data_IF_765404572929
#
_entry.id   IF_765404572929
#
_cell.length_a   1.000
_cell.length_b   1.000
_cell.length_c   1.000
_cell.angle_alpha   90.00
_cell.angle_beta   90.00
_cell.angle_gamma   90.00
#
_symmetry.space_group_name_H-M   'P 1'
#
loop_
_entity.id
_entity.type
_entity.pdbx_description
1 polymer ?
#
# COMPACT_ATOMS: atom_id res chain seq x y z
N UNK A 1 3.04 -7.11 25.73
CA UNK A 1 3.29 -6.76 24.21
C UNK A 1 2.55 -6.17 23.67
N UNK A 2 1.21 -6.03 23.52
CA UNK A 2 0.14 -4.84 23.23
C UNK A 2 0.39 -3.70 23.38
N UNK A 3 1.05 -2.98 24.51
CA UNK A 3 1.15 -1.90 24.86
C UNK A 3 2.65 -1.25 23.98
N UNK A 4 3.74 -1.96 23.35
CA UNK A 4 4.25 -1.62 22.39
C UNK A 4 4.10 -0.71 20.91
N UNK A 5 3.24 -1.85 20.51
CA UNK A 5 2.20 -1.21 19.57
C UNK A 5 1.20 0.19 19.75
N UNK A 6 0.95 0.48 20.96
CA UNK A 6 0.49 1.28 21.33
C UNK A 6 1.30 2.77 21.10
N UNK A 7 2.21 2.46 21.62
CA UNK A 7 3.35 3.67 21.62
C UNK A 7 3.92 4.15 20.55
N UNK A 8 3.96 3.26 19.23
CA UNK A 8 4.56 3.19 18.42
C UNK A 8 4.04 4.55 16.94
N UNK A 9 2.43 4.32 17.36
CA UNK A 9 1.06 5.15 16.20
C UNK A 9 0.35 5.32 17.47
N UNK A 10 0.50 7.01 17.53
CA UNK A 10 -0.70 7.84 18.58
C UNK A 10 -2.31 7.61 18.82
N UNK A 11 -2.61 8.37 19.31
CA UNK A 11 -4.31 8.01 20.09
C UNK A 11 -5.11 8.55 18.85
N UNK A 12 -5.80 7.80 18.03
CA UNK A 12 -7.08 8.03 17.17
C UNK A 12 -7.72 6.96 16.76
N UNK A 13 -8.31 6.18 17.38
CA UNK A 13 -9.00 4.70 17.13
C UNK A 13 -10.13 5.11 17.90
N UNK A 14 -10.99 5.56 17.06
CA UNK A 14 -12.63 6.18 17.71
C UNK A 14 -13.56 4.55 17.69
N UNK A 15 -13.70 3.84 16.53
CA UNK A 15 -14.02 2.57 16.44
C UNK A 15 -13.25 1.25 16.30
N UNK A 16 -12.92 0.31 16.91
CA UNK A 16 -12.25 -0.60 16.78
C UNK A 16 -13.52 -1.76 16.83
N UNK A 17 -14.28 -2.86 15.19
CA UNK A 17 -14.11 -4.02 14.76
C UNK A 17 -13.42 -4.97 14.95
N UNK A 18 -14.56 -5.51 16.32
CA UNK A 18 -13.60 -7.30 16.27
C UNK A 18 -13.47 -7.81 15.13
N UNK A 19 -12.26 -8.71 15.21
CA UNK A 19 -12.44 -9.69 13.79
C UNK A 19 -12.48 -11.00 13.98
N UNK A 20 -12.82 -12.05 13.40
CA UNK A 20 -12.98 -13.29 13.95
C UNK A 20 -11.72 -13.91 14.87
N UNK A 21 -10.87 -13.69 13.87
CA UNK A 21 -9.28 -13.84 14.32
C UNK A 21 -8.22 -12.75 15.37
N UNK A 22 -7.83 -13.16 16.36
CA UNK A 22 -7.39 -12.94 17.40
C UNK A 22 -6.29 -12.14 17.34
N UNK A 23 -5.93 -10.91 17.43
CA UNK A 23 -5.00 -10.12 17.26
C UNK A 23 -4.85 -9.11 15.96
N UNK A 24 -5.87 -9.42 15.28
CA UNK A 24 -6.05 -8.31 13.74
C UNK A 24 -7.08 -7.48 14.63
N UNK A 25 -6.54 -5.91 14.62
CA UNK A 25 -7.19 -5.03 14.63
C UNK A 25 -7.98 -4.20 13.81
N UNK A 26 -9.11 -4.43 12.81
CA UNK A 26 -9.76 -3.46 12.19
C UNK A 26 -9.91 -1.96 12.82
N UNK A 27 -9.76 -0.29 12.60
CA UNK A 27 -10.30 0.46 13.04
C UNK A 27 -10.87 1.21 11.83
N UNK A 28 -11.82 1.94 12.26
CA UNK A 28 -12.49 2.85 11.25
C UNK A 28 -11.38 4.47 12.21
N UNK A 29 -11.35 4.88 11.35
CA UNK A 29 -10.68 6.06 12.31
C UNK A 29 -11.35 7.59 11.93
N UNK A 30 -12.07 8.21 12.13
CA UNK A 30 -13.09 9.15 12.55
C UNK A 30 -12.74 10.47 13.04
N UNK A 31 -12.17 11.31 12.41
CA UNK A 31 -11.70 12.83 13.23
C UNK A 31 -11.34 12.57 14.54
N UNK A 32 -10.18 12.58 14.80
CA UNK A 32 -9.72 12.80 15.47
C UNK A 32 -9.11 14.19 15.94
N UNK A 33 -8.36 14.84 16.52
CA UNK A 33 -8.07 16.40 16.85
C UNK A 33 -7.28 16.72 15.35
N UNK A 34 -6.81 16.14 14.65
CA UNK A 34 -6.07 16.42 13.27
C UNK A 34 -7.31 16.19 12.08
N UNK A 35 -8.18 15.69 12.24
CA UNK A 35 -9.32 15.60 10.85
C UNK A 35 -9.11 14.04 10.46
N UNK A 36 -8.64 13.23 10.44
CA UNK A 36 -8.08 11.65 10.47
C UNK A 36 -9.28 11.42 9.57
N UNK A 37 -9.44 10.64 8.24
CA UNK A 37 -11.10 9.81 8.21
C UNK A 37 -9.65 8.80 7.64
N UNK A 38 -10.66 7.55 7.22
CA UNK A 38 -10.47 6.38 6.57
C UNK A 38 -10.49 4.88 7.51
N UNK A 39 -9.47 4.24 6.90
CA UNK A 39 -9.85 2.68 7.92
C UNK A 39 -7.99 2.42 7.75
N UNK A 40 -8.09 1.66 9.17
CA UNK A 40 -6.22 1.02 9.23
C UNK A 40 -7.12 0.05 9.65
N UNK A 41 -5.65 -1.06 9.49
CA UNK A 41 -5.71 -2.53 9.68
C UNK A 41 -4.20 -2.74 10.88
N UNK A 42 -4.46 -3.33 12.07
CA UNK A 42 -3.00 -3.72 12.85
C UNK A 42 -3.11 -5.44 13.20
N UNK A 43 -2.05 -5.66 12.78
CA UNK A 43 -1.78 -7.48 13.48
C UNK A 43 -0.58 -7.23 13.22
N UNK A 44 -0.06 -8.49 14.10
CA UNK A 44 1.34 -9.64 14.54
C UNK A 44 0.73 -10.35 13.28
N UNK A 45 1.75 -10.50 12.53
CA UNK A 45 2.09 -11.67 11.38
C UNK A 45 2.63 -12.58 11.75
N UNK A 46 3.71 -12.54 12.60
CA UNK A 46 4.85 -13.27 13.95
C UNK A 46 4.62 -12.73 14.55
N UNK A 47 5.24 -13.42 15.99
CA UNK A 47 6.42 -12.94 16.97
C UNK A 47 7.22 -11.69 16.28
N UNK A 48 7.20 -10.78 17.10
CA UNK A 48 8.14 -9.63 16.56
C UNK A 48 8.12 -9.08 15.09
N UNK A 49 6.88 -9.25 14.54
CA UNK A 49 6.76 -8.58 13.30
C UNK A 49 5.33 -7.94 13.01
N UNK A 50 5.08 -7.20 12.81
CA UNK A 50 3.62 -6.39 12.92
C UNK A 50 3.14 -5.81 11.43
N UNK A 51 2.26 -6.02 11.11
CA UNK A 51 1.65 -5.17 9.99
C UNK A 51 0.41 -4.17 10.02
N UNK A 52 0.63 -3.03 9.61
CA UNK A 52 -0.45 -2.38 9.14
C UNK A 52 -0.77 -1.95 7.97
N UNK A 53 -1.89 -2.00 7.63
CA UNK A 53 -2.21 -1.35 6.37
C UNK A 53 -3.47 -0.08 6.74
N UNK A 54 -2.79 0.85 5.85
CA UNK A 54 -3.56 2.18 6.24
C UNK A 54 -4.35 2.71 4.82
N UNK A 55 -5.64 3.26 4.98
CA UNK A 55 -5.94 3.93 3.46
C UNK A 55 -6.97 5.18 4.85
N UNK A 56 -6.25 6.10 4.42
CA UNK A 56 -6.62 7.39 5.44
C UNK A 56 -6.25 8.88 4.43
N UNK A 57 -7.60 9.38 4.58
CA UNK A 57 -7.32 10.85 3.97
C UNK A 57 -7.16 12.04 5.28
N UNK A 58 -5.94 12.19 4.72
CA UNK A 58 -5.26 13.29 5.93
C UNK A 58 -6.03 14.97 5.09
N UNK A 59 -6.80 15.91 5.92
CA UNK A 59 -7.28 16.79 5.80
C UNK A 59 -6.26 17.74 5.47
N UNK A 60 -5.30 17.63 6.17
CA UNK A 60 -4.07 18.44 6.55
C UNK A 60 -2.47 18.40 6.57
N UNK A 61 -1.73 19.14 7.21
CA UNK A 61 0.02 18.85 7.39
C UNK A 61 -0.47 18.13 8.85
N UNK A 62 0.56 16.75 8.91
CA UNK A 62 0.32 16.43 10.03
C UNK A 62 1.92 15.57 10.37
N UNK A 63 2.53 15.50 11.51
CA UNK A 63 3.68 14.82 11.72
C UNK A 63 3.75 13.98 13.21
N UNK A 64 4.38 12.84 12.63
CA UNK A 64 4.58 11.89 13.94
C UNK A 64 6.24 11.11 14.27
N UNK A 65 6.52 11.12 15.01
CA UNK A 65 7.94 10.59 15.52
C UNK A 65 8.01 9.02 15.91
N UNK A 66 8.64 7.35 14.53
CA UNK A 66 8.92 6.62 15.23
C UNK A 66 10.41 6.68 15.72
N UNK A 67 10.09 5.76 16.78
CA UNK A 67 11.21 5.51 17.86
C UNK A 67 11.37 4.36 18.02
N UNK A 68 12.38 3.06 17.83
CA UNK A 68 12.33 2.11 18.12
C UNK A 68 13.84 1.31 18.47
N UNK A 69 14.00 -0.04 19.12
CA UNK A 69 14.72 -0.70 19.11
C UNK A 69 15.76 -1.15 17.79
N UNK A 70 16.27 -0.68 17.16
CA UNK A 70 16.60 -1.05 15.92
C UNK A 70 15.51 -2.40 15.14
N UNK A 71 15.12 -1.58 13.93
CA UNK A 71 14.13 -2.74 13.69
C UNK A 71 14.07 -2.17 12.16
N UNK A 72 14.14 -3.49 10.88
CA UNK A 72 13.60 -2.80 9.51
C UNK A 72 12.10 -2.45 9.24
N UNK A 73 11.53 -1.24 8.93
CA UNK A 73 10.90 -0.99 8.22
C UNK A 73 10.58 -1.39 6.13
N UNK A 74 9.46 -1.71 5.96
CA UNK A 74 9.43 -2.16 4.89
C UNK A 74 8.05 -1.15 5.34
N UNK A 75 7.91 -0.61 3.73
CA UNK A 75 7.05 0.37 3.62
C UNK A 75 6.52 0.65 2.41
N UNK A 76 5.03 0.12 1.70
CA UNK A 76 4.93 0.60 0.54
C UNK A 76 4.26 1.54 0.34
N UNK A 77 3.72 2.16 -0.98
CA UNK A 77 2.74 3.76 -0.92
C UNK A 77 2.06 3.65 -2.17
N UNK A 78 0.64 3.43 -2.23
CA UNK A 78 -0.15 3.62 -3.51
C UNK A 78 -0.34 5.16 -3.69
N UNK A 79 -1.03 5.42 -2.39
CA UNK A 79 -1.05 7.59 -2.39
C UNK A 79 -0.30 7.62 -1.16
N UNK A 80 0.25 8.78 -0.95
CA UNK A 80 0.89 8.85 0.10
C UNK A 80 2.08 10.48 -0.26
N UNK A 81 2.06 11.24 0.33
CA UNK A 81 3.04 12.49 0.21
C UNK A 81 3.38 12.60 1.62
N UNK A 82 4.45 12.27 1.78
CA UNK A 82 5.49 12.22 3.14
C UNK A 82 6.60 13.08 2.46
N UNK A 83 6.95 13.65 3.59
CA UNK A 83 8.71 14.46 3.80
C UNK A 83 8.84 13.69 5.11
N UNK A 84 10.31 12.81 5.03
CA UNK A 84 10.85 11.52 6.07
C UNK A 84 11.76 12.75 6.61
N UNK A 85 12.41 13.01 7.86
CA UNK A 85 13.82 13.76 8.58
C UNK A 85 14.30 13.02 9.51
N UNK A 86 15.57 12.87 9.88
CA UNK A 86 16.45 13.11 8.91
C UNK A 86 16.49 12.25 7.43
N UNK A 87 16.70 12.89 6.12
CA UNK A 87 17.10 12.11 4.89
C UNK A 87 17.14 13.09 4.11
N UNK A 88 18.35 13.10 3.65
CA UNK A 88 18.57 14.35 2.29
C UNK A 88 17.12 13.82 1.40
N UNK A 89 17.03 15.01 0.28
CA UNK A 89 15.84 14.73 -0.57
C UNK A 89 15.88 13.25 -1.38
N UNK A 90 14.83 12.32 -0.86
CA UNK A 90 15.03 11.67 -1.27
C UNK A 90 14.25 11.42 -2.37
N UNK A 91 14.65 10.14 -3.32
CA UNK A 91 13.76 10.04 -4.81
C UNK A 91 12.68 9.44 -4.15
N UNK A 92 11.31 10.16 -4.52
CA UNK A 92 10.27 9.81 -4.50
C UNK A 92 10.18 8.19 -5.28
N UNK A 93 9.59 7.20 -4.46
CA UNK A 93 9.43 6.11 -4.70
C UNK A 93 8.35 5.30 -4.36
N UNK A 94 7.70 4.09 -4.42
CA UNK A 94 6.63 3.69 -4.08
C UNK A 94 6.89 2.79 -3.08
N UNK A 95 8.05 2.13 -2.59
CA UNK A 95 8.48 1.41 -1.60
C UNK A 95 9.78 2.03 -1.19
N UNK A 96 9.67 1.16 -0.01
CA UNK A 96 11.06 2.21 1.47
C UNK A 96 11.39 0.70 1.83
N UNK A 97 12.71 0.41 1.79
CA UNK A 97 13.16 -0.28 3.02
C UNK A 97 14.28 0.77 3.86
N UNK A 98 13.80 0.41 5.32
CA UNK A 98 14.53 1.82 6.72
C UNK A 98 15.07 1.04 7.05
N UNK A 99 16.78 0.70 8.00
CA UNK A 99 16.69 0.37 9.05
C UNK A 99 16.93 1.47 9.98
N UNK A 100 16.48 1.54 10.81
CA UNK A 100 17.11 2.65 12.01
C UNK A 100 17.18 1.94 13.39
N UNK A 101 18.29 2.33 13.34
CA UNK A 101 19.14 1.90 14.63
C UNK A 101 18.51 2.08 16.03
N UNK A 102 19.12 1.59 17.00
CA UNK A 102 18.61 1.83 18.66
C UNK A 102 18.61 2.95 18.77
N UNK A 103 17.76 4.09 19.48
CA UNK A 103 18.10 4.86 20.11
C UNK A 103 18.17 6.27 19.08
N UNK A 104 17.58 6.07 17.87
CA UNK A 104 17.27 6.86 16.72
C UNK A 104 15.96 7.07 16.77
N UNK A 105 15.22 8.10 15.96
CA UNK A 105 14.02 8.22 15.60
C UNK A 105 14.00 8.46 14.19
N UNK A 106 13.01 8.72 13.22
CA UNK A 106 12.25 8.95 12.32
C UNK A 106 11.18 10.02 12.20
N UNK A 107 11.01 10.88 12.19
CA UNK A 107 9.47 11.92 11.82
C UNK A 107 9.39 12.07 10.53
N UNK A 108 8.47 11.97 10.46
CA UNK A 108 7.65 11.58 9.38
C UNK A 108 6.41 12.99 9.46
N UNK A 109 6.52 13.83 8.12
CA UNK A 109 5.96 14.59 7.59
C UNK A 109 4.29 14.30 6.50
N UNK A 110 3.30 14.28 7.48
CA UNK A 110 2.29 14.09 5.84
C UNK A 110 1.38 15.24 5.66
N UNK A 111 1.36 15.34 4.35
CA UNK A 111 0.85 16.11 3.57
C UNK A 111 -0.70 16.24 3.06
N UNK A 112 -1.45 16.91 2.75
CA UNK A 112 -2.97 16.87 2.52
C UNK A 112 -3.08 15.72 1.55
N UNK A 113 -4.04 14.90 1.44
CA UNK A 113 -4.29 13.98 0.58
C UNK A 113 -4.91 12.86 1.16
N UNK A 114 -4.83 11.65 -0.08
CA UNK A 114 -5.10 10.34 0.38
C UNK A 114 -3.79 9.75 0.96
N UNK A 115 -3.42 8.72 1.62
CA UNK A 115 -2.49 8.23 2.49
C UNK A 115 -2.94 6.74 2.44
N UNK A 116 -2.79 5.85 1.33
CA UNK A 116 -2.89 4.52 1.18
C UNK A 116 -1.47 3.87 1.28
N UNK A 117 -0.71 3.10 2.06
CA UNK A 117 0.18 2.40 2.75
C UNK A 117 -0.28 1.29 3.33
N UNK A 118 1.05 0.23 2.82
CA UNK A 118 1.24 -0.97 3.54
C UNK A 118 2.65 -0.55 4.80
N UNK A 119 2.84 -1.10 5.44
CA UNK A 119 4.18 -0.93 6.64
C UNK A 119 4.31 -2.67 7.10
N UNK A 120 5.34 -3.07 7.25
CA UNK A 120 5.69 -3.99 7.48
C UNK A 120 7.12 -3.88 8.55
N UNK A 121 6.99 -4.21 9.76
CA UNK A 121 8.43 -3.82 10.84
C UNK A 121 8.14 -4.52 11.71
N UNK A 122 9.94 -4.68 12.27
CA UNK A 122 10.71 -6.07 12.92
C UNK A 122 11.65 -5.76 13.43
N UNK A 123 12.32 -6.35 14.16
CA UNK A 123 13.72 -6.68 14.58
C UNK A 123 14.39 -7.34 13.03
N UNK A 124 15.39 -7.50 12.88
CA UNK A 124 15.93 -8.19 11.65
C UNK A 124 16.23 -9.99 12.33
N UNK A 125 16.26 -9.94 13.75
CA UNK A 125 16.20 -11.35 14.12
C UNK A 125 14.78 -11.79 13.82
N UNK A 126 13.25 -10.81 14.06
CA UNK A 126 11.76 -11.36 13.96
C UNK A 126 12.19 -11.87 12.13
N UNK A 127 12.52 -11.19 11.33
CA UNK A 127 12.85 -11.42 10.12
C UNK A 127 13.45 -12.88 9.77
N UNK A 128 14.12 -12.87 10.20
CA UNK A 128 15.11 -14.46 9.92
C UNK A 128 14.79 -15.27 10.77
N UNK A 129 13.72 -15.35 11.76
CA UNK A 129 12.72 -16.64 12.33
C UNK A 129 11.82 -16.61 11.16
N UNK A 130 11.06 -16.11 10.84
CA UNK A 130 9.60 -16.55 10.51
C UNK A 130 10.17 -16.58 8.82
N UNK A 131 11.11 -15.63 8.44
CA UNK A 131 10.81 -16.27 6.43
C UNK A 131 12.22 -16.34 5.98
N UNK A 132 13.22 -15.90 6.95
CA UNK A 132 14.95 -16.41 7.07
C UNK A 132 15.10 -14.83 5.54
N UNK A 133 14.41 -13.99 5.91
CA UNK A 133 14.78 -12.22 5.22
C UNK A 133 15.88 -11.52 5.43
N UNK A 134 16.43 -11.55 7.09
CA UNK A 134 17.26 -10.61 7.42
C UNK A 134 18.47 -10.39 6.33
N UNK A 135 18.93 -11.23 5.63
CA UNK A 135 19.98 -10.96 4.78
C UNK A 135 19.72 -10.28 3.75
N UNK A 136 18.59 -10.95 2.65
CA UNK A 136 17.99 -10.32 1.63
C UNK A 136 17.76 -9.08 1.68
N UNK A 137 17.22 -8.52 2.96
CA UNK A 137 17.13 -6.84 3.20
C UNK A 137 18.49 -6.31 3.97
N UNK A 138 19.19 -6.68 4.16
CA UNK A 138 20.61 -5.97 4.74
C UNK A 138 21.15 -6.03 3.27
N UNK A 139 21.47 -6.34 2.69
CA UNK A 139 22.09 -6.70 1.27
C UNK A 139 21.05 -5.46 0.39
N UNK A 140 19.80 -5.42 0.53
CA UNK A 140 19.34 -4.40 -0.08
C UNK A 140 19.92 -2.80 0.95
N UNK A 141 19.58 -2.70 2.01
CA UNK A 141 20.53 -1.62 2.66
C UNK A 141 21.90 -1.56 2.28
N UNK A 142 22.83 -2.41 1.21
CA UNK A 142 24.45 -2.65 0.92
C UNK A 142 24.95 -2.70 1.90
N UNK A 143 24.78 -3.89 3.39
CA UNK A 143 25.91 -4.35 4.88
C UNK A 143 25.36 -5.88 4.67
N UNK A 144 26.03 -6.46 5.07
CA UNK A 144 25.97 -7.65 5.97
C UNK A 144 24.76 -7.52 7.23
N UNK A 145 24.30 -8.31 7.53
CA UNK A 145 23.46 -8.59 8.96
C UNK A 145 24.18 -8.23 9.97
N UNK A 146 25.15 -8.56 10.07
CA UNK A 146 26.19 -8.26 11.06
C UNK A 146 26.44 -6.70 10.96
N UNK A 147 26.47 -6.33 10.52
CA UNK A 147 27.16 -5.06 10.31
C UNK A 147 25.74 -3.81 10.90
N UNK A 148 24.66 -4.16 10.61
CA UNK A 148 23.80 -3.44 11.07
C UNK A 148 23.49 -2.82 12.24
N UNK A 149 24.00 -3.72 13.38
CA UNK A 149 23.96 -3.24 14.60
C UNK A 149 25.20 -2.00 14.74
N UNK A 150 26.20 -2.03 13.84
CA UNK A 150 27.07 -0.66 13.26
C UNK A 150 26.54 0.16 12.67
N UNK A 151 25.19 0.58 11.85
CA UNK A 151 24.80 1.46 11.65
C UNK A 151 24.04 2.15 12.79
N UNK A 152 24.78 3.74 13.09
CA UNK A 152 25.07 4.63 13.59
C UNK A 152 23.35 5.61 13.28
N UNK A 153 23.49 5.96 12.30
CA UNK A 153 21.93 6.92 11.48
C UNK A 153 21.08 5.72 10.98
N UNK A 154 19.35 6.25 10.62
CA UNK A 154 18.82 5.70 10.05
C UNK A 154 19.25 5.51 8.17
N UNK A 155 19.20 4.15 7.81
CA UNK A 155 19.59 4.03 6.51
C UNK A 155 18.23 3.82 6.06
N UNK A 156 18.00 3.97 4.56
CA UNK A 156 17.04 3.90 3.61
C UNK A 156 16.91 4.05 1.82
N UNK A 157 16.79 2.77 1.80
CA UNK A 157 16.69 2.38 0.29
C UNK A 157 15.32 2.14 0.00
N UNK A 158 15.22 2.96 -1.28
CA UNK A 158 14.08 2.75 -1.98
C UNK A 158 14.11 1.99 -3.06
N UNK A 159 13.05 0.90 -3.07
CA UNK A 159 12.89 -0.11 -3.83
C UNK A 159 11.60 -0.18 -4.91
N UNK A 160 11.71 -0.98 -5.73
CA UNK A 160 10.79 -0.78 -6.79
C UNK A 160 9.11 -1.72 -6.69
N UNK A 161 8.91 -1.61 -7.20
CA UNK A 161 7.39 -2.75 -7.96
C UNK A 161 7.94 -3.34 -8.81
N UNK A 162 7.45 -4.92 -8.50
CA UNK A 162 6.97 -5.48 -9.85
C UNK A 162 5.48 -5.89 -10.32
N UNK A 163 4.80 -6.60 -10.81
CA UNK A 163 3.25 -6.31 -11.17
C UNK A 163 2.61 -6.92 -10.65
N UNK A 164 3.23 -8.10 -10.05
CA UNK A 164 2.97 -8.81 -8.38
C UNK A 164 2.71 -8.13 -7.08
N UNK A 165 3.94 -7.97 -7.11
CA UNK A 165 4.33 -7.09 -5.66
C UNK A 165 3.08 -5.46 -6.12
N UNK A 166 3.02 -4.89 -7.16
CA UNK A 166 2.01 -3.67 -7.07
C UNK A 166 0.50 -4.47 -7.11
N UNK A 167 0.26 -5.72 -7.29
CA UNK A 167 -0.85 -6.59 -7.45
C UNK A 167 -1.62 -6.65 -5.75
N UNK A 168 -0.40 -7.10 -4.65
CA UNK A 168 -0.56 -7.76 -3.79
C UNK A 168 -0.88 -6.01 -2.63
N UNK A 169 -0.15 -5.41 -3.25
CA UNK A 169 -0.37 -4.22 -2.62
C UNK A 169 -1.83 -3.51 -2.53
N UNK A 170 -2.19 -3.23 -3.62
CA UNK A 170 -3.85 -2.76 -4.52
C UNK A 170 -4.68 -4.27 -3.42
N UNK A 171 -4.45 -5.22 -3.28
CA UNK A 171 -5.46 -6.19 -3.01
C UNK A 171 -5.25 -6.18 -1.13
N UNK A 172 -4.37 -5.51 -0.58
CA UNK A 172 -4.18 -5.48 0.58
C UNK A 172 -4.85 -4.39 0.74
N UNK A 173 -4.80 -3.47 0.56
CA UNK A 173 -5.49 -1.94 0.56
C UNK A 173 -6.65 -1.70 0.25
N UNK A 174 -7.30 -2.46 -0.59
CA UNK A 174 -8.61 -2.71 -0.68
C UNK A 174 -9.21 -3.58 -0.67
N UNK A 175 -9.01 -4.98 -0.51
CA UNK A 175 -9.87 -6.11 -0.17
C UNK A 175 -10.38 -6.23 1.24
N UNK A 176 -11.72 -6.60 1.48
CA UNK A 176 -12.48 -6.74 2.52
C UNK A 176 -11.04 -7.34 3.62
N UNK A 177 -11.06 -6.25 4.87
CA UNK A 177 -10.22 -7.07 6.11
C UNK A 177 -10.96 -7.69 7.20
N UNK A 178 -11.68 -8.73 6.39
CA UNK A 178 -12.59 -9.62 7.24
C UNK A 178 -12.53 -11.12 6.65
N UNK A 179 -13.05 -11.94 7.02
CA UNK A 179 -13.38 -13.74 6.81
C UNK A 179 -12.74 -14.18 6.94
N UNK A 180 -13.02 -16.06 6.93
CA UNK A 180 -12.08 -16.58 7.06
C UNK A 180 -10.52 -16.33 6.94
N UNK A 181 -9.42 -17.16 7.45
CA UNK A 181 -8.33 -17.10 6.99
C UNK A 181 -7.52 -15.77 6.75
N UNK A 182 -8.36 -14.78 7.34
CA UNK A 182 -7.86 -13.24 7.30
C UNK A 182 -6.39 -13.52 7.55
N UNK A 183 -5.80 -13.88 8.58
CA UNK A 183 -4.35 -13.93 8.73
C UNK A 183 -3.29 -14.40 7.67
N UNK A 184 -3.86 -15.64 7.11
CA UNK A 184 -3.05 -16.41 6.05
C UNK A 184 -2.80 -15.73 4.73
N UNK A 185 -4.04 -15.19 4.47
CA UNK A 185 -4.08 -13.84 2.96
C UNK A 185 -3.40 -12.80 3.37
N UNK A 186 -3.46 -12.21 4.56
CA UNK A 186 -2.07 -11.02 4.60
C UNK A 186 -0.85 -11.32 4.90
N UNK A 187 -0.53 -12.44 5.39
CA UNK A 187 0.84 -13.06 4.89
C UNK A 187 1.71 -13.41 3.92
N UNK A 188 0.43 -13.83 2.55
CA UNK A 188 0.59 -14.35 1.47
C UNK A 188 1.03 -13.38 0.74
N UNK A 189 0.08 -12.34 0.85
CA UNK A 189 0.07 -10.59 -0.02
C UNK A 189 1.36 -10.25 0.49
N UNK A 190 1.96 -10.07 1.64
CA UNK A 190 3.13 -9.24 2.25
C UNK A 190 4.46 -10.49 1.89
N UNK A 191 4.32 -11.56 1.79
CA UNK A 191 5.26 -12.31 0.92
C UNK A 191 5.45 -11.64 -0.67
N UNK A 192 4.24 -11.93 -0.73
CA UNK A 192 4.19 -11.36 -2.44
C UNK A 192 4.81 -10.07 -2.88
N UNK A 193 4.70 -8.76 -1.79
CA UNK A 193 5.16 -7.62 -1.70
C UNK A 193 6.50 -7.61 -1.48
N UNK A 194 6.87 -8.44 -0.75
CA UNK A 194 8.37 -8.48 -0.50
C UNK A 194 9.18 -9.06 -1.20
N UNK A 195 8.58 -10.08 -2.36
CA UNK A 195 9.24 -10.95 -2.98
C UNK A 195 9.36 -10.05 -4.00
N UNK A 196 8.66 -9.43 -4.71
CA UNK A 196 7.91 -8.72 -5.71
C UNK A 196 8.65 -7.23 -5.75
N UNK A 197 9.20 -6.50 -4.67
CA UNK A 197 9.92 -5.86 -4.86
C UNK A 197 11.38 -5.79 -4.75
N UNK A 198 11.95 -7.22 -4.22
CA UNK A 198 13.41 -7.73 -3.89
C UNK A 198 13.56 -7.75 -5.19
N UNK A 199 12.98 -8.62 -6.60
CA UNK A 199 12.83 -9.05 -7.67
C UNK A 199 12.96 -7.65 -8.76
N UNK A 200 11.87 -7.05 -8.41
CA UNK A 200 12.36 -5.28 -9.20
C UNK A 200 13.96 -5.00 -8.71
N UNK A 201 14.28 -4.87 -7.61
CA UNK A 201 15.61 -4.05 -7.45
C UNK A 201 16.78 -4.68 -8.26
N UNK A 202 16.69 -6.54 -7.70
CA UNK A 202 18.11 -7.31 -8.70
C UNK A 202 17.84 -6.91 -10.21
N UNK A 203 16.86 -6.33 -10.77
CA UNK A 203 16.46 -6.54 -12.52
C UNK A 203 16.80 -5.18 -12.84
N UNK A 204 16.47 -4.25 -11.74
CA UNK A 204 17.07 -2.96 -12.20
C UNK A 204 18.55 -2.28 -12.19
N UNK A 205 19.54 -2.96 -12.53
CA UNK A 205 20.37 -2.67 -13.17
C UNK A 205 20.49 -1.78 -14.58
N UNK A 206 19.36 -1.56 -14.85
CA UNK A 206 19.02 -0.61 -16.21
C UNK A 206 18.00 0.46 -15.85
N UNK A 207 18.41 1.42 -15.97
CA UNK A 207 18.16 3.27 -15.56
C UNK A 207 16.75 3.30 -14.49
N UNK A 208 16.98 4.08 -13.76
CA UNK A 208 16.70 4.43 -12.78
C UNK A 208 15.59 5.66 -13.47
N UNK A 209 14.11 5.72 -13.01
CA UNK A 209 13.63 6.90 -13.37
C UNK A 209 14.10 7.81 -12.82
N UNK A 210 13.68 9.25 -13.23
CA UNK A 210 14.37 10.05 -12.75
C UNK A 210 13.12 10.94 -11.63
N UNK A 211 13.84 11.22 -10.16
CA UNK A 211 12.80 11.21 -9.25
C UNK A 211 11.66 12.70 -10.14
N UNK A 212 11.94 13.07 -10.86
CA UNK A 212 10.98 14.34 -11.37
C UNK A 212 9.64 13.43 -11.97
N UNK A 213 10.70 12.55 -12.81
CA UNK A 213 9.12 11.65 -13.61
C UNK A 213 8.73 10.93 -13.06
N UNK A 214 9.36 10.22 -11.59
CA UNK A 214 8.63 9.28 -10.79
C UNK A 214 7.82 10.32 -10.24
N UNK A 215 7.88 11.65 -9.87
CA UNK A 215 6.82 12.21 -9.07
C UNK A 215 5.19 12.14 -10.03
N UNK A 216 6.08 12.42 -11.03
CA UNK A 216 4.83 12.88 -12.72
C UNK A 216 4.14 12.01 -12.92
N UNK A 217 4.85 10.77 -13.09
CA UNK A 217 3.66 9.23 -12.62
C UNK A 217 2.57 8.81 -11.45
N UNK A 218 3.36 8.98 -10.60
CA UNK A 218 2.53 8.95 -9.14
C UNK A 218 1.39 10.00 -9.00
N UNK A 219 1.61 11.50 -9.47
CA UNK A 219 0.47 11.69 -9.41
C UNK A 219 -0.54 11.58 -10.98
N UNK A 220 0.20 11.29 -11.89
CA UNK A 220 -1.08 10.64 -12.84
C UNK A 220 -2.00 9.42 -12.23
N UNK A 221 -1.66 8.68 -11.39
CA UNK A 221 -1.86 7.45 -10.61
C UNK A 221 -2.68 7.76 -10.02
N UNK A 222 -1.96 9.12 -9.25
CA UNK A 222 -3.40 9.46 -7.86
C UNK A 222 -4.47 10.12 -8.70
N UNK A 223 -4.33 10.89 -9.83
CA UNK A 223 -5.31 11.13 -10.93
C UNK A 223 -6.43 9.92 -11.01
N UNK A 224 -5.83 9.06 -11.93
CA UNK A 224 -6.80 8.06 -12.19
C UNK A 224 -7.80 7.25 -10.50
N UNK A 225 -6.63 6.99 -9.85
CA UNK A 225 -7.35 6.15 -8.73
C UNK A 225 -8.56 7.40 -8.00
N UNK A 226 -7.97 8.43 -7.92
CA UNK A 226 -9.25 9.54 -7.49
C UNK A 226 -10.38 9.27 -8.08
N UNK A 227 -10.64 9.03 -9.32
CA UNK A 227 -11.39 9.63 -10.53
C UNK A 227 -12.00 8.10 -11.92
N UNK A 228 -11.66 7.06 -11.01
CA UNK A 228 -11.66 6.28 -12.11
C UNK A 228 -12.73 5.91 -13.19
N UNK A 229 -14.12 6.00 -12.68
CA UNK A 229 -15.36 6.49 -13.77
C UNK A 229 -15.00 7.41 -14.76
N UNK A 230 -14.09 8.47 -14.68
CA UNK A 230 -14.09 9.54 -15.77
C UNK A 230 -13.17 8.28 -16.76
N UNK A 231 -13.70 8.92 -18.19
CA UNK A 231 -12.98 8.29 -19.67
C UNK A 231 -11.43 9.07 -19.76
N UNK A 232 -10.69 8.09 -18.35
CA UNK A 232 -9.20 8.66 -19.09
C UNK A 232 -8.56 7.59 -20.04
N UNK A 233 -8.20 8.76 -21.15
CA UNK A 233 -7.14 7.97 -22.00
C UNK A 233 -6.06 8.07 -21.49
N UNK A 234 -4.71 7.07 -22.03
CA UNK A 234 -3.50 7.53 -21.72
C UNK A 234 -2.70 8.64 -22.64
N UNK A 235 -3.63 9.21 -23.63
CA UNK A 235 -3.44 10.73 -24.28
C UNK A 235 -3.75 11.53 -22.96
N UNK A 236 -4.87 11.69 -22.92
CA UNK A 236 -5.61 12.92 -22.51
C UNK A 236 -4.81 13.06 -21.00
N UNK A 237 -4.33 11.79 -20.18
CA UNK A 237 -3.44 11.92 -18.92
C UNK A 237 -1.99 12.23 -19.22
N UNK A 238 -1.11 11.89 -20.39
CA UNK A 238 -0.12 12.69 -20.39
C UNK A 238 -0.25 13.73 -21.18
N UNK A 239 -0.99 14.60 -21.53
CA UNK A 239 -1.51 15.98 -22.13
C UNK A 239 -1.39 16.31 -20.67
N UNK A 240 -2.13 16.18 -19.87
CA UNK A 240 -2.70 17.15 -18.34
C UNK A 240 -1.04 17.15 -17.49
N UNK A 241 -0.02 16.25 -18.01
CA UNK A 241 1.65 16.22 -17.46
C UNK A 241 2.04 16.80 -18.06
N UNK A 242 2.17 17.18 -19.22
CA UNK A 242 2.93 17.55 -20.28
C UNK A 242 3.98 16.54 -20.82
N UNK A 243 3.21 15.28 -20.58
CA UNK A 243 4.25 14.27 -20.92
C UNK A 243 3.58 13.65 -22.83
N UNK A 244 4.86 12.97 -23.51
CA UNK A 244 3.86 12.46 -24.79
C UNK A 244 2.99 11.01 -24.09
N UNK A 245 2.58 10.46 -25.16
CA UNK A 245 1.99 8.98 -24.66
C UNK A 245 2.72 8.24 -24.22
N UNK A 246 3.79 8.07 -25.22
CA UNK A 246 4.63 6.98 -24.98
C UNK A 246 5.53 7.00 -23.87
N UNK A 247 6.22 8.06 -23.81
CA UNK A 247 7.03 8.61 -22.32
C UNK A 247 5.86 8.18 -20.83
N UNK A 248 4.52 8.56 -21.09
CA UNK A 248 3.44 8.28 -19.88
C UNK A 248 3.80 6.42 -19.64
N UNK A 249 3.42 5.96 -21.13
CA UNK A 249 3.15 4.33 -21.01
C UNK A 249 4.32 3.86 -20.57
N UNK A 250 6.32 4.22 -20.74
CA UNK A 250 6.97 3.35 -20.21
C UNK A 250 6.70 3.68 -18.98
N UNK A 251 6.60 4.84 -18.09
CA UNK A 251 6.87 4.92 -16.77
C UNK A 251 6.45 4.67 -15.97
N UNK A 252 4.72 4.35 -16.48
CA UNK A 252 4.00 3.24 -15.73
C UNK A 252 4.39 2.08 -15.91
N UNK A 253 4.74 1.32 -16.61
CA UNK A 253 5.65 -0.16 -16.74
C UNK A 253 6.82 0.18 -15.91
N UNK A 254 7.66 0.83 -15.48
CA UNK A 254 8.83 1.25 -15.33
C UNK A 254 8.57 1.69 -13.50
N UNK A 255 7.60 1.55 -13.10
CA UNK A 255 7.35 2.78 -11.82
C UNK A 255 6.60 1.64 -11.11
N UNK A 256 5.60 1.08 -11.84
CA UNK A 256 4.43 -0.11 -11.28
C UNK A 256 4.59 -1.28 -11.51
N UNK A 257 5.13 -1.37 -13.21
CA UNK A 257 5.23 -2.87 -13.10
C UNK A 257 4.02 -3.07 -14.47
N UNK A 258 2.90 -2.47 -14.02
CA UNK A 258 2.14 -2.41 -15.02
C UNK A 258 1.44 -1.70 -16.09
N UNK A 259 0.65 -1.98 -16.82
CA UNK A 259 0.42 -0.78 -17.85
C UNK A 259 -0.44 -0.19 -16.97
N UNK A 260 -0.38 1.59 -17.84
CA UNK A 260 -1.64 2.58 -17.46
C UNK A 260 -3.15 1.74 -17.72
N UNK A 261 -3.99 1.24 -18.58
CA UNK A 261 -5.12 0.63 -18.42
C UNK A 261 -5.00 -0.49 -17.52
N UNK A 262 -3.90 -1.30 -16.91
CA UNK A 262 -4.36 -2.56 -15.60
C UNK A 262 -4.38 -1.59 -14.86
N UNK A 263 -3.91 -0.37 -14.57
CA UNK A 263 -4.17 0.41 -13.46
C UNK A 263 -5.36 1.02 -13.28
N UNK A 264 -5.53 1.27 -14.21
CA UNK A 264 -7.26 2.05 -14.76
C UNK A 264 -8.36 0.97 -14.60
N UNK A 265 -7.70 -0.54 -14.73
CA UNK A 265 -9.60 -1.28 -14.45
C UNK A 265 -9.13 -1.86 -12.85
N UNK A 266 -8.31 -1.74 -12.26
CA UNK A 266 -7.76 -2.18 -11.52
C UNK A 266 -8.81 -1.21 -10.18
N UNK A 267 -8.41 0.16 -10.63
CA UNK A 267 -9.40 1.30 -9.66
C UNK A 267 -10.49 1.00 -9.87
N UNK A 268 -10.92 1.05 -11.16
CA UNK A 268 -12.44 0.34 -11.85
C UNK A 268 -13.16 -0.34 -10.95
N UNK A 269 -12.69 -1.40 -10.32
CA UNK A 269 -13.29 -2.80 -10.29
C UNK A 269 -13.57 -2.52 -8.57
N UNK A 270 -12.48 -1.86 -8.24
CA UNK A 270 -12.40 -1.68 -6.64
C UNK A 270 -13.56 -0.67 -6.28
N UNK A 271 -13.88 0.43 -7.30
CA UNK A 271 -14.98 1.39 -6.98
C UNK A 271 -16.43 0.32 -6.95
N UNK A 272 -16.47 -0.22 -7.76
CA UNK A 272 -17.13 -1.09 -8.18
C UNK A 272 -17.56 -2.30 -6.92
N UNK A 273 -16.60 -2.88 -6.68
CA UNK A 273 -16.46 -4.01 -4.96
C UNK A 273 -17.46 -3.19 -4.21
N UNK A 274 -16.40 -1.64 -3.82
CA UNK A 274 -17.28 -0.80 -2.99
C UNK A 274 -18.82 -0.37 -2.94
N UNK A 275 -18.95 0.25 -4.08
CA UNK A 275 -20.28 0.18 -4.25
C UNK A 275 -21.61 -1.09 -4.17
N UNK A 276 -20.88 -2.41 -4.81
CA UNK A 276 -21.28 -3.70 -4.23
C UNK A 276 -21.54 -3.66 -3.14
N UNK A 277 -20.89 -3.81 -2.23
CA UNK A 277 -20.65 -3.98 -1.04
C UNK A 277 -21.26 -2.97 0.25
N UNK A 278 -22.12 -2.15 -0.83
CA UNK A 278 -22.71 -0.77 0.14
C UNK A 278 -24.53 -1.41 -0.79
N UNK A 279 -24.59 -2.35 -1.14
CA UNK A 279 -26.12 -3.00 -1.99
C UNK A 279 -26.60 -2.42 -2.93
N UNK A 280 -25.60 -1.67 -3.75
CA UNK A 280 -25.56 -1.05 -4.68
C UNK A 280 -25.87 -2.09 -5.99
N UNK A 281 -26.95 -2.08 -7.11
CA UNK A 281 -27.43 -2.76 -8.10
C UNK A 281 -26.36 -3.26 -8.89
N UNK A 282 -25.96 -4.09 -9.17
CA UNK A 282 -24.89 -4.64 -10.33
C UNK A 282 -24.50 -3.82 -11.60
N UNK A 283 -25.37 -3.22 -12.26
CA UNK A 283 -25.94 -2.68 -13.58
C UNK A 283 -25.13 -1.04 -12.90
N UNK A 284 -25.49 -0.46 -12.14
CA UNK A 284 -25.43 0.95 -11.30
C UNK A 284 -24.04 0.69 -11.18
N UNK A 285 -23.40 -0.24 -10.39
CA UNK A 285 -21.71 -0.35 -9.86
C UNK A 285 -21.04 -0.30 -11.03
N UNK A 286 -21.44 -0.81 -12.38
CA UNK A 286 -20.89 -1.03 -13.64
C UNK A 286 -20.50 -0.13 -13.88
N UNK A 287 -21.79 0.88 -13.91
CA UNK A 287 -22.06 1.93 -14.96
C UNK A 287 -20.88 2.90 -13.73
N UNK A 288 -21.28 3.20 -12.35
CA UNK A 288 -20.21 4.47 -11.82
C UNK A 288 -19.00 4.15 -11.36
N UNK A 289 -18.49 2.99 -12.10
CA UNK A 289 -17.24 2.36 -12.38
C UNK A 289 -16.83 2.73 -13.59
N UNK A 290 -17.74 3.42 -14.59
CA UNK A 290 -16.76 3.45 -16.20
C UNK A 290 -16.86 2.52 -16.82
N UNK A 291 -17.55 1.64 -16.41
CA UNK A 291 -17.87 0.67 -17.86
C UNK A 291 -19.07 0.68 -18.13
N UNK A 292 -19.22 0.67 -19.77
CA UNK A 292 -20.36 0.39 -20.41
C UNK A 292 -21.05 -0.56 -20.90
N UNK A 293 -20.30 -1.40 -20.75
CA UNK A 293 -20.79 -3.17 -20.63
C UNK A 293 -21.57 -3.98 -19.47
N UNK A 294 -21.64 -4.70 -19.17
CA UNK A 294 -22.45 -5.26 -17.66
C UNK A 294 -21.62 -6.49 -18.28
N UNK A 295 -21.46 -7.12 -19.28
CA UNK A 295 -20.79 -8.29 -19.40
C UNK A 295 -19.90 -8.46 -19.81
N UNK A 296 -18.46 -7.03 -20.41
CA UNK A 296 -17.37 -7.23 -20.00
C UNK A 296 -17.02 -6.90 -18.31
N UNK A 297 -17.77 -5.96 -17.73
CA UNK A 297 -17.30 -5.74 -16.43
C UNK A 297 -17.91 -7.00 -15.85
N UNK A 298 -18.64 -7.81 -15.46
CA UNK A 298 -18.86 -9.29 -14.83
C UNK A 298 -17.67 -9.88 -15.42
N UNK A 299 -17.28 -10.14 -16.16
CA UNK A 299 -15.85 -11.40 -16.63
C UNK A 299 -15.07 -10.28 -15.89
N UNK A 300 -14.61 -9.17 -16.16
CA UNK A 300 -13.48 -8.86 -15.82
C UNK A 300 -13.46 -8.62 -13.98
N UNK A 301 -14.31 -8.61 -13.59
CA UNK A 301 -14.88 -8.62 -11.97
C UNK A 301 -14.57 -10.20 -11.58
N UNK A 302 -14.86 -10.83 -12.16
CA UNK A 302 -14.99 -12.51 -11.68
C UNK A 302 -12.99 -12.28 -11.86
N UNK A 303 -12.47 -12.22 -13.17
CA UNK A 303 -11.27 -12.53 -13.50
C UNK A 303 -10.59 -11.68 -12.06
N UNK A 304 -10.90 -10.67 -11.93
CA UNK A 304 -10.11 -10.58 -10.73
C UNK A 304 -10.55 -10.24 -8.97
N UNK A 305 -11.35 -10.61 -8.57
CA UNK A 305 -11.59 -10.94 -7.24
C UNK A 305 -12.03 -12.64 -7.16
N UNK A 306 -12.32 -12.86 -8.18
CA UNK A 306 -12.14 -15.17 -8.44
C UNK A 306 -14.00 -14.97 -8.31
N UNK A 307 -15.17 -13.97 -7.57
CA UNK A 307 -16.38 -14.36 -7.46
C UNK A 307 -17.40 -13.14 -8.50
N UNK A 308 -18.19 -13.31 -8.82
CA UNK A 308 -19.30 -12.77 -9.56
C UNK A 308 -19.74 -11.54 -8.54
N UNK A 309 -19.97 -10.43 -9.63
CA UNK A 309 -20.83 -9.04 -8.72
C UNK A 309 -22.03 -9.45 -7.85
N UNK A 310 -22.77 -10.26 -8.63
CA UNK A 310 -23.88 -10.69 -8.11
C UNK A 310 -23.72 -11.45 -6.90
N UNK A 311 -22.50 -12.02 -6.72
CA UNK A 311 -21.98 -12.77 -5.24
C UNK A 311 -21.78 -11.93 -4.24
N UNK A 312 -21.27 -10.76 -4.38
CA UNK A 312 -20.77 -9.62 -3.11
C UNK A 312 -21.94 -9.14 -2.53
N UNK A 313 -23.21 -8.73 -3.59
CA UNK A 313 -24.47 -8.33 -2.71
C UNK A 313 -25.64 -9.24 -2.36
N UNK A 314 -25.36 -10.29 -2.53
CA UNK A 314 -26.21 -11.62 -1.80
C UNK A 314 -25.43 -11.64 -0.54
N UNK A 315 -24.27 -11.92 -0.39
CA UNK A 315 -23.02 -12.25 0.92
C UNK A 315 -23.65 -10.93 2.06
N UNK A 316 -24.02 -9.96 1.48
CA UNK A 316 -24.27 -8.68 2.53
C UNK A 316 -25.36 -9.03 2.84
N UNK A 317 -26.25 -9.40 2.10
CA UNK A 317 -28.22 -9.48 2.50
C UNK A 317 -28.00 -10.82 3.21
N UNK A 318 -27.30 -11.79 3.39
CA UNK A 318 -26.98 -13.00 4.37
C UNK A 318 -26.21 -12.63 5.65
N UNK A 319 -25.77 -11.48 5.68
CA UNK A 319 -24.67 -11.12 6.66
C UNK A 319 -23.39 -12.21 6.91
N UNK A 320 -22.87 -12.82 5.68
CA UNK A 320 -21.92 -13.31 5.73
C UNK A 320 -20.71 -12.20 5.28
N UNK A 321 -20.04 -11.54 5.96
CA UNK A 321 -19.09 -10.45 5.98
C UNK A 321 -17.62 -11.36 6.24
#
# INVERSE_FOLDING_TARGET
MVSTARKLYGPSVVEQRATPEPGIIVSDVIGDSRNLSGRQLRCMLAPGVGLMCSKLLNPGFDSYTLRAPGFLLLQWRLAARARIRPAAEEPAAFAYLTYLPPNRQLDFQYFRGAWDTVALFGTPASFQRRWHLAEPLAETLGCAVEDLAAIQSPRRCPMRLDARAYGALVDLLHAPWSGPMLHARLESEVLALILGSHRAQIHSTRTAVAPRDLDVVQRARSLVARYPERAHTLQSVASEFGLNRNKLARLFKEAFGVSFYQCLQRERLQLAWNLLSRSTQVARAANSAGYRDSASFARAFRKHFGISPRAVGRRIVRGEN
#
